data_IF_050564189272
#
_entry.id   IF_050564189272
#
_cell.length_a   1.000
_cell.length_b   1.000
_cell.length_c   1.000
_cell.angle_alpha   90.00
_cell.angle_beta   90.00
_cell.angle_gamma   90.00
#
_symmetry.space_group_name_H-M   'P 1'
#
loop_
_entity.id
_entity.type
_entity.pdbx_description
1 polymer ?
#
# COMPACT_ATOMS: atom_id res chain seq x y z
N UNK A 1 11.24 -42.55 -47.19
CA UNK A 1 11.50 -43.79 -45.85
C UNK A 1 11.31 -42.43 -44.69
N UNK A 2 10.09 -41.83 -44.19
CA UNK A 2 10.08 -40.48 -43.58
C UNK A 2 9.65 -41.31 -42.33
N UNK A 3 10.22 -41.16 -41.60
CA UNK A 3 10.30 -41.40 -40.11
C UNK A 3 9.80 -40.42 -39.03
N UNK A 4 8.45 -40.19 -38.90
CA UNK A 4 7.57 -39.42 -38.39
C UNK A 4 7.76 -40.05 -36.60
N UNK A 5 8.74 -39.24 -36.25
CA UNK A 5 8.63 -39.16 -34.74
C UNK A 5 7.47 -38.68 -34.09
N UNK A 6 6.43 -39.54 -34.04
CA UNK A 6 5.44 -39.60 -32.96
C UNK A 6 6.27 -38.77 -31.72
N UNK A 7 6.42 -37.22 -31.17
CA UNK A 7 6.48 -36.68 -30.10
C UNK A 7 4.89 -37.39 -29.45
N UNK A 8 4.94 -38.08 -28.33
CA UNK A 8 4.01 -37.68 -27.53
C UNK A 8 3.61 -36.61 -26.82
N UNK A 9 3.11 -35.49 -26.88
CA UNK A 9 2.68 -34.32 -26.54
C UNK A 9 1.69 -34.81 -25.28
N UNK A 10 2.31 -35.04 -24.24
CA UNK A 10 2.12 -35.39 -22.87
C UNK A 10 0.50 -34.48 -22.37
N UNK A 11 -0.78 -34.49 -22.42
CA UNK A 11 -1.54 -33.57 -22.39
C UNK A 11 -1.50 -32.65 -20.59
N UNK A 12 -0.53 -33.41 -20.25
CA UNK A 12 -0.32 -32.50 -18.48
C UNK A 12 0.09 -30.47 -18.33
N UNK A 13 0.60 -30.38 -19.80
CA UNK A 13 1.18 -29.06 -20.11
C UNK A 13 -0.25 -27.73 -20.16
N UNK A 14 -1.64 -28.30 -19.59
CA UNK A 14 -2.09 -27.23 -19.83
C UNK A 14 -3.32 -27.21 -18.60
N UNK A 15 -2.64 -27.46 -17.53
CA UNK A 15 -3.51 -27.02 -16.01
C UNK A 15 -3.00 -25.65 -15.61
N UNK A 16 -4.10 -24.76 -15.58
CA UNK A 16 -3.97 -23.24 -15.01
C UNK A 16 -2.83 -22.50 -14.87
N UNK A 17 -2.42 -22.24 -15.86
CA UNK A 17 -1.90 -20.62 -16.56
C UNK A 17 -0.51 -21.13 -16.68
N UNK A 18 0.11 -22.10 -16.12
CA UNK A 18 1.77 -23.04 -16.00
C UNK A 18 2.66 -22.30 -17.58
N UNK A 19 3.10 -21.52 -17.51
CA UNK A 19 4.30 -21.50 -18.97
C UNK A 19 4.79 -22.62 -19.16
N UNK A 20 5.18 -23.22 -18.24
CA UNK A 20 6.20 -24.75 -18.66
C UNK A 20 5.91 -26.04 -17.15
N UNK A 21 6.20 -26.91 -17.45
CA UNK A 21 5.70 -28.33 -16.33
C UNK A 21 6.83 -27.64 -15.18
N UNK A 22 6.47 -28.16 -13.84
CA UNK A 22 7.67 -28.06 -12.79
C UNK A 22 9.14 -29.24 -12.80
N UNK A 23 9.47 -28.57 -12.56
CA UNK A 23 11.17 -30.11 -12.63
C UNK A 23 11.39 -30.70 -11.52
N UNK A 24 11.36 -31.52 -10.83
CA UNK A 24 11.81 -32.44 -10.22
C UNK A 24 13.56 -32.47 -9.91
N UNK A 25 13.62 -32.06 -8.52
CA UNK A 25 15.72 -31.76 -8.63
C UNK A 25 15.29 -32.56 -7.49
N UNK A 26 16.98 -33.64 -7.38
CA UNK A 26 16.98 -34.50 -6.34
C UNK A 26 18.50 -33.18 -5.57
N UNK A 27 18.37 -32.92 -4.29
CA UNK A 27 19.42 -32.50 -3.76
C UNK A 27 19.62 -32.92 -2.45
N UNK A 28 21.21 -32.74 -2.20
CA UNK A 28 21.18 -33.27 -0.54
C UNK A 28 20.32 -32.37 0.12
N UNK A 29 19.81 -32.81 1.70
CA UNK A 29 19.59 -32.42 2.61
C UNK A 29 20.22 -31.31 3.56
N UNK A 30 20.20 -29.90 3.91
CA UNK A 30 20.65 -29.40 4.35
C UNK A 30 21.00 -29.26 6.13
N UNK A 31 20.58 -30.53 6.01
CA UNK A 31 20.47 -31.35 7.83
C UNK A 31 21.81 -31.91 7.63
N UNK A 32 23.51 -31.19 7.90
CA UNK A 32 24.26 -31.98 8.97
C UNK A 32 25.48 -31.18 8.46
N UNK A 33 26.10 -30.61 9.65
CA UNK A 33 27.40 -30.47 9.61
C UNK A 33 27.74 -29.75 11.46
N UNK A 34 27.30 -31.06 12.09
CA UNK A 34 27.98 -31.41 13.11
C UNK A 34 28.68 -32.87 13.93
N UNK A 35 29.48 -33.26 13.14
CA UNK A 35 30.00 -34.30 13.77
C UNK A 35 31.12 -35.24 12.48
N UNK A 36 32.37 -34.74 12.51
CA UNK A 36 33.52 -35.26 11.87
C UNK A 36 33.35 -36.92 12.42
N UNK A 37 32.67 -37.62 11.74
CA UNK A 37 33.13 -38.94 11.40
C UNK A 37 32.59 -39.97 10.94
N UNK A 38 32.83 -41.14 9.89
CA UNK A 38 32.91 -42.35 8.83
C UNK A 38 31.13 -42.10 8.25
N UNK A 39 31.44 -41.31 6.83
CA UNK A 39 29.98 -42.13 5.81
C UNK A 39 29.06 -41.42 6.50
N UNK A 40 28.74 -40.12 6.59
CA UNK A 40 27.20 -39.95 6.51
C UNK A 40 26.66 -39.94 5.13
N UNK A 41 25.60 -40.73 5.34
CA UNK A 41 24.16 -40.92 4.49
C UNK A 41 23.38 -39.49 4.56
N UNK A 42 24.11 -38.67 3.25
CA UNK A 42 23.94 -37.66 2.86
C UNK A 42 22.31 -38.14 2.49
N UNK A 43 21.51 -37.81 3.32
CA UNK A 43 19.67 -37.89 2.99
C UNK A 43 19.56 -36.73 1.59
N UNK A 44 19.05 -37.23 0.38
CA UNK A 44 18.33 -36.44 -0.66
C UNK A 44 17.03 -36.31 -0.35
N UNK A 45 16.51 -35.14 -0.55
CA UNK A 45 15.30 -34.43 -0.70
C UNK A 45 14.81 -34.01 -2.04
N UNK A 46 13.49 -33.99 -2.40
CA UNK A 46 13.68 -33.52 -3.62
C UNK A 46 12.54 -32.13 -3.64
N UNK A 47 13.34 -31.48 -4.28
CA UNK A 47 12.83 -30.32 -4.82
C UNK A 47 11.92 -29.95 -5.95
N UNK A 48 11.11 -29.22 -5.71
CA UNK A 48 10.31 -28.89 -7.33
C UNK A 48 10.71 -27.18 -7.44
N UNK A 49 10.99 -27.34 -8.64
CA UNK A 49 10.92 -26.33 -9.09
C UNK A 49 10.07 -25.67 -10.10
N UNK A 50 9.71 -24.73 -9.72
CA UNK A 50 8.57 -23.93 -10.38
C UNK A 50 8.67 -22.70 -10.90
N UNK A 51 7.88 -22.09 -11.56
CA UNK A 51 8.03 -20.55 -12.16
C UNK A 51 8.08 -19.51 -10.39
N UNK A 52 7.11 -20.29 -9.65
CA UNK A 52 7.41 -19.74 -8.12
C UNK A 52 8.70 -19.13 -7.66
N UNK A 53 9.30 -19.96 -7.01
CA UNK A 53 10.51 -20.17 -6.44
C UNK A 53 11.92 -19.97 -7.23
N UNK A 54 11.67 -20.22 -8.94
CA UNK A 54 12.93 -19.80 -9.71
C UNK A 54 12.75 -17.77 -10.00
N UNK A 55 11.56 -17.38 -9.46
CA UNK A 55 11.31 -15.85 -9.41
C UNK A 55 11.85 -15.52 -8.06
N UNK A 56 11.69 -16.45 -7.08
CA UNK A 56 12.04 -16.00 -5.57
C UNK A 56 13.46 -16.10 -5.33
N UNK A 57 13.79 -16.99 -5.86
CA UNK A 57 15.12 -17.40 -5.60
C UNK A 57 16.35 -16.54 -6.95
N UNK A 58 16.01 -16.18 -7.68
CA UNK A 58 16.43 -14.69 -8.50
C UNK A 58 16.74 -13.69 -7.65
N UNK A 59 15.46 -13.80 -6.85
CA UNK A 59 14.80 -11.93 -6.35
C UNK A 59 15.98 -11.96 -4.98
N UNK A 60 15.81 -13.40 -4.06
CA UNK A 60 16.63 -13.15 -3.42
C UNK A 60 18.12 -13.13 -3.39
N UNK A 61 18.43 -13.96 -4.43
CA UNK A 61 19.69 -13.50 -5.10
C UNK A 61 20.64 -11.44 -5.02
N UNK A 62 19.59 -11.19 -6.06
CA UNK A 62 19.31 -9.65 -6.23
C UNK A 62 19.43 -9.18 -4.76
N UNK A 63 18.63 -9.41 -4.04
CA UNK A 63 18.63 -8.26 -2.42
C UNK A 63 19.93 -8.67 -1.55
N UNK A 64 20.30 -10.07 -2.05
CA UNK A 64 21.31 -10.42 -0.86
C UNK A 64 22.74 -9.98 -1.44
N UNK A 65 23.18 -9.61 -2.70
CA UNK A 65 23.78 -8.69 -2.61
C UNK A 65 23.91 -7.05 -2.20
N UNK A 66 22.49 -6.54 -2.52
CA UNK A 66 22.26 -4.90 -1.74
C UNK A 66 22.54 -4.93 -0.14
N UNK A 67 21.75 -6.14 0.52
CA UNK A 67 22.08 -6.24 1.73
C UNK A 67 22.96 -5.98 2.24
N UNK A 68 23.83 -6.68 1.93
CA UNK A 68 25.59 -6.68 2.12
C UNK A 68 26.42 -5.57 2.01
N UNK A 69 25.81 -4.59 1.25
CA UNK A 69 26.11 -3.52 1.77
C UNK A 69 26.54 -2.81 2.12
N UNK A 70 27.52 -1.55 2.88
CA UNK A 70 27.21 -0.64 3.93
C UNK A 70 27.44 0.39 3.86
N UNK A 71 26.65 1.21 2.43
CA UNK A 71 26.93 2.03 2.40
C UNK A 71 25.71 3.53 2.28
N UNK A 72 24.44 2.14 2.16
CA UNK A 72 23.14 2.49 1.95
C UNK A 72 22.27 2.12 3.34
N UNK A 73 22.74 2.96 4.24
CA UNK A 73 21.73 2.47 5.78
C UNK A 73 20.83 3.81 5.99
N UNK A 74 20.77 4.73 4.73
CA UNK A 74 20.07 6.02 4.91
C UNK A 74 19.44 6.73 4.30
N UNK A 75 17.93 7.56 4.33
CA UNK A 75 17.20 7.69 3.64
C UNK A 75 18.20 9.77 2.70
N UNK A 76 18.01 8.88 1.38
CA UNK A 76 18.38 10.39 0.82
C UNK A 76 17.32 10.98 0.05
N UNK A 77 16.58 12.17 1.29
CA UNK A 77 15.77 13.15 0.74
C UNK A 77 15.69 13.79 -0.10
N UNK A 78 16.68 14.57 -0.43
CA UNK A 78 17.21 15.54 -0.90
C UNK A 78 16.97 14.92 -2.42
N UNK A 79 17.96 13.35 -2.87
CA UNK A 79 18.01 12.87 -4.24
C UNK A 79 16.39 13.07 -4.32
N UNK A 80 15.61 12.24 -3.17
CA UNK A 80 14.09 12.17 -3.64
C UNK A 80 13.22 13.07 -4.19
N UNK A 81 13.40 14.36 -3.35
CA UNK A 81 12.92 15.77 -3.77
C UNK A 81 13.02 15.73 -5.23
N UNK A 82 14.32 15.68 -5.74
CA UNK A 82 14.79 16.40 -7.20
C UNK A 82 13.26 15.06 -8.15
N UNK A 83 13.04 13.70 -7.80
CA UNK A 83 12.16 13.07 -8.67
C UNK A 83 10.70 13.99 -8.45
N UNK A 84 10.59 14.05 -7.13
CA UNK A 84 9.12 14.58 -6.62
C UNK A 84 8.43 16.18 -7.26
N UNK A 85 9.36 16.78 -7.17
CA UNK A 85 9.46 18.25 -8.08
C UNK A 85 9.30 18.35 -9.44
N UNK A 86 9.81 17.07 -9.81
CA UNK A 86 9.90 16.77 -11.45
C UNK A 86 8.31 17.54 -12.28
N UNK A 87 7.39 16.43 -11.93
CA UNK A 87 6.25 17.19 -12.17
C UNK A 87 5.83 18.11 -12.78
N UNK A 88 6.64 19.22 -11.52
CA UNK A 88 6.34 20.49 -11.60
C UNK A 88 7.19 21.39 -12.47
N UNK A 89 8.25 20.92 -12.80
CA UNK A 89 9.31 21.61 -13.53
C UNK A 89 9.37 21.56 -15.41
N UNK A 90 8.61 19.96 -15.11
CA UNK A 90 8.37 19.20 -16.83
C UNK A 90 7.05 18.69 -17.29
N UNK A 91 7.41 19.23 -18.28
CA UNK A 91 6.29 17.79 -19.07
C UNK A 91 6.22 16.34 -18.56
N UNK A 92 4.88 15.83 -18.10
CA UNK A 92 5.14 14.33 -18.07
C UNK A 92 5.67 13.44 -19.22
N UNK A 93 6.86 12.70 -19.10
CA UNK A 93 6.67 12.03 -21.01
C UNK A 93 5.15 11.11 -21.37
N UNK A 94 5.41 11.05 -22.49
CA UNK A 94 4.25 10.57 -23.18
C UNK A 94 3.69 9.09 -22.96
N UNK A 95 4.38 8.44 -22.78
CA UNK A 95 4.11 6.85 -22.07
C UNK A 95 3.28 7.08 -20.69
N UNK A 96 3.27 7.97 -20.15
CA UNK A 96 2.51 8.31 -19.11
C UNK A 96 0.90 8.27 -19.07
N UNK A 97 0.65 8.59 -20.05
CA UNK A 97 -1.09 8.51 -20.65
C UNK A 97 -1.65 7.36 -20.26
N UNK A 98 -0.83 6.02 -20.20
CA UNK A 98 -2.04 5.19 -19.01
C UNK A 98 -2.24 5.63 -17.89
N UNK A 99 -1.37 6.86 -17.49
CA UNK A 99 -2.10 7.22 -15.77
C UNK A 99 -2.93 8.32 -15.97
N UNK A 100 -3.52 8.64 -16.83
CA UNK A 100 -4.55 9.66 -17.65
C UNK A 100 -6.02 9.69 -16.65
N UNK A 101 -6.22 8.72 -16.25
CA UNK A 101 -7.47 8.68 -15.49
C UNK A 101 -7.03 8.30 -13.55
N UNK A 102 -5.50 8.45 -13.45
CA UNK A 102 -5.28 8.74 -12.27
C UNK A 102 -4.38 9.54 -12.09
N UNK A 103 -4.63 10.80 -12.96
CA UNK A 103 -3.90 12.34 -12.30
C UNK A 103 -4.35 12.76 -10.98
N UNK A 104 -5.13 12.02 -10.54
CA UNK A 104 -5.22 12.62 -8.75
C UNK A 104 -4.67 12.16 -7.76
N UNK A 105 -4.19 10.66 -8.39
CA UNK A 105 -3.26 9.93 -7.66
C UNK A 105 -1.31 10.41 -7.70
N UNK A 106 -1.07 10.95 -8.78
CA UNK A 106 -0.08 11.75 -8.75
C UNK A 106 -0.24 12.85 -7.78
N UNK A 107 -0.97 14.03 -7.77
CA UNK A 107 -0.99 14.48 -7.16
C UNK A 107 -0.91 14.20 -5.23
N UNK A 108 -1.52 13.61 -5.68
CA UNK A 108 -0.94 12.70 -3.72
C UNK A 108 -0.13 12.28 -3.46
N UNK A 109 0.44 11.35 -4.31
CA UNK A 109 1.81 10.88 -4.26
C UNK A 109 2.88 11.64 -4.00
N UNK A 110 2.52 12.64 -5.40
CA UNK A 110 3.80 13.43 -5.29
C UNK A 110 4.17 14.89 -3.87
N UNK A 111 2.31 15.11 -3.81
CA UNK A 111 2.42 16.17 -2.21
C UNK A 111 2.76 15.66 -1.06
N UNK A 112 2.56 14.38 -1.15
CA UNK A 112 2.57 13.61 0.38
C UNK A 112 3.96 13.12 0.21
N UNK A 113 4.82 12.42 -0.59
CA UNK A 113 6.12 12.51 -0.88
C UNK A 113 7.02 13.85 0.12
N UNK A 114 6.96 14.80 -0.85
CA UNK A 114 6.85 16.13 -0.37
C UNK A 114 7.05 16.23 1.35
N UNK A 115 5.71 16.52 1.69
CA UNK A 115 5.18 16.91 2.58
C UNK A 115 5.75 15.58 3.73
N UNK A 116 5.64 14.41 3.60
CA UNK A 116 6.27 13.23 4.46
C UNK A 116 7.93 13.95 4.88
N UNK A 117 8.37 13.60 3.67
CA UNK A 117 10.07 14.30 3.96
C UNK A 117 10.62 15.32 4.66
N UNK A 118 9.68 16.36 4.10
CA UNK A 118 9.71 17.97 5.55
C UNK A 118 8.46 18.89 4.91
N UNK A 119 8.14 19.05 5.86
CA UNK A 119 6.66 19.89 5.99
C UNK A 119 7.07 21.39 4.94
N UNK A 120 8.02 21.76 4.92
CA UNK A 120 8.34 22.92 4.26
C UNK A 120 8.30 22.86 2.70
N UNK A 121 8.49 21.74 2.29
CA UNK A 121 8.77 21.49 0.81
C UNK A 121 7.42 21.06 0.09
N UNK A 122 6.63 21.25 0.14
CA UNK A 122 5.40 21.70 -0.12
C UNK A 122 4.90 22.76 -0.43
N UNK A 123 5.53 23.57 -1.06
CA UNK A 123 5.62 25.48 -0.75
C UNK A 123 3.83 26.14 -1.50
N UNK A 124 3.79 27.29 -1.10
CA UNK A 124 2.36 27.96 -1.44
C UNK A 124 2.05 27.44 -2.46
N UNK A 125 3.18 27.80 -3.68
CA UNK A 125 2.95 28.07 -5.05
C UNK A 125 2.71 26.71 -5.66
N UNK A 126 3.55 25.53 -5.08
CA UNK A 126 3.07 24.00 -5.63
C UNK A 126 1.46 23.58 -5.10
N UNK A 127 1.22 23.55 -3.91
CA UNK A 127 0.15 23.92 -3.72
C UNK A 127 -1.14 24.86 -4.14
N UNK A 128 -1.03 25.61 -4.72
CA UNK A 128 -1.75 26.59 -5.33
C UNK A 128 -2.06 25.95 -7.07
N UNK A 129 -1.11 25.04 -7.10
CA UNK A 129 -1.22 24.47 -8.81
C UNK A 129 -1.73 22.84 -8.81
N UNK A 130 -1.81 22.33 -7.73
CA UNK A 130 -2.78 21.59 -6.95
C UNK A 130 -3.97 21.39 -6.99
N UNK A 131 -4.17 22.92 -6.36
CA UNK A 131 -5.54 23.53 -5.94
C UNK A 131 -6.57 23.78 -7.57
N UNK A 132 -5.35 24.48 -8.41
CA UNK A 132 -5.83 24.95 -9.84
C UNK A 132 -6.35 23.74 -10.53
N UNK A 133 -5.32 22.57 -10.57
CA UNK A 133 -5.98 21.37 -11.19
C UNK A 133 -6.95 20.43 -10.79
N UNK A 134 -6.79 20.55 -8.98
CA UNK A 134 -8.24 19.75 -8.71
C UNK A 134 -9.47 20.43 -9.06
N UNK A 135 -9.69 22.18 -8.60
CA UNK A 135 -11.24 22.63 -9.47
C UNK A 135 -11.05 23.07 -10.95
N UNK A 136 -10.33 22.68 -12.04
CA UNK A 136 -10.71 22.32 -13.02
C UNK A 136 -11.03 20.82 -12.93
N UNK A 137 -10.77 19.89 -12.77
CA UNK A 137 -10.74 18.72 -13.20
C UNK A 137 -12.81 18.61 -12.15
N UNK A 138 -13.21 19.37 -10.96
CA UNK A 138 -14.30 19.67 -11.24
C UNK A 138 -14.83 21.23 -10.19
N UNK A 139 -15.19 21.82 -11.11
CA UNK A 139 -14.95 23.43 -10.70
C UNK A 139 -16.36 23.64 -9.16
N UNK A 140 -16.92 22.52 -9.01
CA UNK A 140 -17.94 22.52 -8.52
C UNK A 140 -17.97 21.98 -6.51
N UNK A 141 -16.30 21.65 -7.22
CA UNK A 141 -16.14 20.98 -5.06
C UNK A 141 -16.07 19.94 -5.22
N UNK A 142 -16.34 18.91 -6.12
CA UNK A 142 -16.44 17.35 -5.99
C UNK A 142 -17.82 16.98 -6.15
N UNK A 143 -18.13 15.36 -6.73
CA UNK A 143 -17.29 14.45 -6.41
C UNK A 143 -15.83 14.56 -7.46
N UNK A 144 -14.77 13.84 -7.85
CA UNK A 144 -13.86 14.00 -8.47
C UNK A 144 -13.61 12.68 -9.23
N UNK A 145 -13.21 12.60 -10.33
CA UNK A 145 -12.59 12.44 -11.41
C UNK A 145 -11.41 12.00 -11.92
N UNK A 146 -10.91 11.29 -12.80
CA UNK A 146 -9.76 10.86 -13.17
C UNK A 146 -8.81 12.08 -13.67
N UNK A 147 -9.67 12.86 -14.69
CA UNK A 147 -9.30 14.19 -15.46
C UNK A 147 -10.63 14.79 -16.06
N UNK A 148 -10.42 15.84 -16.43
CA UNK A 148 -11.48 16.91 -17.21
C UNK A 148 -11.95 16.03 -18.17
N UNK A 149 -13.93 16.19 -17.51
CA UNK A 149 -14.51 15.79 -18.51
C UNK A 149 -14.85 14.31 -18.38
N UNK A 150 -13.47 13.24 -17.42
CA UNK A 150 -14.08 12.09 -17.01
C UNK A 150 -15.38 12.02 -15.96
N UNK A 151 -15.86 10.91 -16.02
CA UNK A 151 -16.50 10.77 -14.71
C UNK A 151 -16.44 10.61 -13.22
N UNK A 152 -16.90 10.94 -11.91
CA UNK A 152 -16.33 11.11 -10.76
C UNK A 152 -15.98 9.41 -10.57
N UNK A 153 -15.17 9.45 -9.48
CA UNK A 153 -14.74 7.98 -9.14
C UNK A 153 -14.17 8.13 -7.64
N UNK A 154 -14.12 7.09 -7.26
CA UNK A 154 -14.05 6.73 -5.89
C UNK A 154 -12.48 7.06 -5.76
N UNK A 155 -11.51 5.85 -6.03
CA UNK A 155 -10.13 6.12 -5.94
C UNK A 155 -9.55 7.62 -6.50
N UNK A 156 -10.31 8.63 -7.48
CA UNK A 156 -10.06 9.75 -7.88
C UNK A 156 -10.14 10.69 -6.59
N UNK A 157 -11.30 10.74 -6.01
CA UNK A 157 -12.30 11.32 -4.99
C UNK A 157 -11.64 11.68 -3.90
N UNK A 158 -11.06 10.18 -3.18
CA UNK A 158 -10.40 9.78 -2.48
C UNK A 158 -8.36 10.51 -2.38
N UNK A 159 -7.76 10.25 -3.31
CA UNK A 159 -6.74 11.19 -3.87
C UNK A 159 -7.08 12.54 -3.78
N UNK A 160 -8.19 13.27 -4.46
CA UNK A 160 -8.04 14.30 -4.42
C UNK A 160 -8.27 14.93 -2.84
N UNK A 161 -9.14 14.36 -2.28
CA UNK A 161 -9.29 14.68 -0.54
C UNK A 161 -8.37 14.58 0.20
N UNK A 162 -7.30 13.75 0.25
CA UNK A 162 -6.03 13.26 0.53
C UNK A 162 -4.96 14.39 0.31
N UNK A 163 -4.88 15.03 -1.12
CA UNK A 163 -4.19 15.58 -1.69
C UNK A 163 -4.46 17.34 -1.02
N UNK A 164 -5.74 17.68 -0.92
CA UNK A 164 -5.99 18.74 -0.16
C UNK A 164 -5.65 19.06 1.13
N UNK A 165 -6.04 17.41 1.84
CA UNK A 165 -5.40 17.58 3.32
C UNK A 165 -4.01 17.86 3.64
N UNK A 166 -3.39 17.13 2.48
CA UNK A 166 -2.02 17.54 2.86
C UNK A 166 -1.77 19.11 2.41
N UNK A 167 -2.50 19.84 1.59
CA UNK A 167 -2.10 21.24 1.05
C UNK A 167 -2.56 21.93 2.24
N UNK A 168 -1.76 22.86 3.20
CA UNK A 168 -2.71 24.00 3.70
C UNK A 168 -3.87 24.36 3.28
N UNK A 169 -4.65 25.10 4.34
CA UNK A 169 -6.31 25.71 3.73
C UNK A 169 -5.33 26.89 2.74
N UNK A 170 -4.83 27.37 2.30
CA UNK A 170 -4.39 28.10 1.45
C UNK A 170 -5.20 28.68 0.65
N UNK A 171 -5.92 29.91 0.48
CA UNK A 171 -6.65 30.42 -0.66
C UNK A 171 -7.80 29.84 0.25
N UNK A 172 -8.59 29.73 1.20
CA UNK A 172 -9.83 28.62 1.64
C UNK A 172 -10.00 28.03 1.06
N UNK A 173 -9.14 27.41 0.09
CA UNK A 173 -9.33 25.99 -0.61
C UNK A 173 -10.28 24.99 -0.03
N UNK A 174 -10.07 24.53 1.02
CA UNK A 174 -11.14 23.60 1.75
C UNK A 174 -12.43 23.52 2.04
N UNK A 175 -12.74 25.39 2.21
CA UNK A 175 -14.23 25.83 2.05
C UNK A 175 -14.91 25.28 0.43
N UNK A 176 -13.83 25.48 -0.65
CA UNK A 176 -14.68 24.94 -1.88
C UNK A 176 -14.65 23.56 -1.76
N UNK A 177 -14.45 22.92 -1.07
CA UNK A 177 -15.45 21.49 -1.09
C UNK A 177 -16.53 21.28 -0.36
N UNK A 178 -16.94 20.56 -1.66
CA UNK A 178 -18.85 20.44 -1.83
C UNK A 178 -19.20 18.64 -1.31
N UNK A 179 -19.26 19.15 0.06
CA UNK A 179 -19.70 18.14 1.20
C UNK A 179 -21.00 17.45 0.84
N UNK A 180 -21.84 18.18 0.16
CA UNK A 180 -23.18 17.64 0.51
C UNK A 180 -23.21 17.10 -1.14
N UNK A 181 -22.50 17.58 -2.15
CA UNK A 181 -22.70 16.84 -3.26
C UNK A 181 -21.59 15.22 -2.76
N UNK A 182 -20.75 16.03 -2.32
CA UNK A 182 -19.80 14.24 -2.47
C UNK A 182 -20.77 13.43 -1.46
N UNK A 183 -21.26 13.78 -0.24
CA UNK A 183 -22.12 12.52 0.39
C UNK A 183 -23.52 12.13 -0.45
N UNK A 184 -24.08 13.12 -1.04
CA UNK A 184 -25.27 12.60 -2.10
C UNK A 184 -24.98 11.90 -3.14
N UNK A 185 -23.74 11.89 -3.79
CA UNK A 185 -22.85 11.02 -4.60
C UNK A 185 -22.64 9.79 -3.94
N UNK A 186 -21.59 9.68 -2.90
CA UNK A 186 -21.75 8.33 -2.18
C UNK A 186 -22.59 7.35 -1.73
N UNK A 187 -24.35 8.22 -1.42
CA UNK A 187 -25.68 7.70 -1.78
C UNK A 187 -25.22 6.58 -2.84
N UNK A 188 -25.37 7.41 -4.07
CA UNK A 188 -25.60 6.35 -5.26
C UNK A 188 -24.34 5.27 -5.58
N UNK A 189 -23.38 5.37 -4.93
CA UNK A 189 -22.64 4.24 -5.05
C UNK A 189 -22.29 2.86 -4.00
N UNK A 190 -23.47 3.57 -3.05
CA UNK A 190 -23.73 2.27 -1.79
C UNK A 190 -24.72 1.84 -1.88
N UNK A 191 -24.27 0.02 -1.84
CA UNK A 191 -25.24 -0.84 -2.29
C UNK A 191 -25.61 -1.54 -1.24
N UNK A 192 -27.00 -2.01 -1.10
CA UNK A 192 -27.69 -3.22 -0.30
C UNK A 192 -26.90 -4.08 0.70
N UNK A 193 -25.72 -4.90 -0.21
CA UNK A 193 -24.67 -5.78 0.77
C UNK A 193 -23.72 -4.74 1.68
N UNK A 194 -23.67 -3.43 1.89
CA UNK A 194 -22.59 -3.01 2.23
C UNK A 194 -21.31 -1.76 1.68
N UNK A 195 -21.48 -2.96 0.26
CA UNK A 195 -20.13 -2.08 -0.81
C UNK A 195 -20.28 -1.23 -1.23
N UNK A 196 -19.39 -0.53 -1.77
CA UNK A 196 -19.27 0.91 -2.90
C UNK A 196 -18.89 0.28 -4.26
N UNK A 197 -19.82 0.68 -5.01
CA UNK A 197 -19.43 0.96 -6.75
C UNK A 197 -18.03 1.88 -6.29
N UNK A 198 -17.34 2.00 -7.31
CA UNK A 198 -16.31 2.85 -7.88
C UNK A 198 -16.51 3.96 -8.23
N UNK A 199 -17.82 3.67 -9.43
CA UNK A 199 -18.17 5.05 -10.39
C UNK A 199 -19.59 4.79 -10.65
N UNK A 200 -20.63 5.82 -10.60
CA UNK A 200 -22.08 5.74 -10.58
C UNK A 200 -22.29 4.74 -12.01
N UNK A 201 -23.53 3.69 -11.81
CA UNK A 201 -23.50 3.12 -12.39
C UNK A 201 -22.61 1.61 -13.52
N UNK A 202 -21.55 2.17 -13.91
CA UNK A 202 -20.25 1.23 -14.48
C UNK A 202 -19.22 0.66 -13.44
N UNK A 203 -18.98 0.97 -12.29
CA UNK A 203 -18.09 0.76 -11.24
C UNK A 203 -18.23 -0.21 -11.16
N UNK A 204 -16.91 -1.32 -10.90
CA UNK A 204 -16.66 -2.41 -9.74
C UNK A 204 -16.98 -2.20 -8.42
N UNK A 205 -17.03 -3.37 -7.74
CA UNK A 205 -17.39 -2.71 -6.21
C UNK A 205 -16.05 -4.02 -5.53
N UNK A 206 -15.31 -3.63 -4.57
CA UNK A 206 -14.07 -4.37 -3.78
C UNK A 206 -14.26 -3.47 -2.31
N UNK A 207 -13.59 -4.26 -1.59
CA UNK A 207 -13.00 -3.33 -0.06
C UNK A 207 -12.07 -1.86 -0.66
N UNK A 208 -11.72 -1.65 -1.72
CA UNK A 208 -10.74 -0.26 -2.29
C UNK A 208 -12.11 0.68 -2.17
N UNK A 209 -13.39 0.52 -3.02
CA UNK A 209 -14.58 1.41 -2.59
C UNK A 209 -15.13 1.66 -1.31
N UNK A 210 -15.27 0.52 -0.68
CA UNK A 210 -15.55 0.60 0.72
C UNK A 210 -14.58 1.61 1.50
N UNK A 211 -12.90 1.79 1.02
CA UNK A 211 -12.28 2.49 2.17
C UNK A 211 -12.01 3.64 1.64
N UNK A 212 -12.48 3.51 0.20
CA UNK A 212 -11.98 5.38 -0.72
C UNK A 212 -13.57 6.13 0.18
N UNK A 213 -14.69 5.32 0.07
CA UNK A 213 -16.08 6.00 0.70
C UNK A 213 -15.43 6.80 2.01
N UNK A 214 -15.22 4.91 3.10
CA UNK A 214 -15.48 5.65 4.19
C UNK A 214 -13.98 6.62 4.59
N UNK A 215 -12.95 6.64 4.08
CA UNK A 215 -11.62 7.97 4.27
C UNK A 215 -12.54 8.95 4.26
N UNK A 216 -13.28 9.03 2.95
CA UNK A 216 -13.51 10.52 2.57
C UNK A 216 -14.60 10.91 3.27
N UNK A 217 -15.54 9.82 3.66
CA UNK A 217 -16.69 10.84 4.74
C UNK A 217 -16.26 10.48 6.21
N UNK A 218 -15.32 9.66 6.28
CA UNK A 218 -14.59 10.17 7.63
C UNK A 218 -14.11 11.75 7.79
N UNK A 219 -12.97 11.78 6.89
CA UNK A 219 -12.00 13.39 7.22
C UNK A 219 -12.69 14.49 6.47
N UNK A 220 -14.09 14.27 5.73
CA UNK A 220 -15.05 15.29 5.20
C UNK A 220 -16.26 15.64 6.36
N UNK A 221 -16.21 14.51 7.62
CA UNK A 221 -17.00 14.60 8.86
C UNK A 221 -18.76 14.09 8.13
N UNK A 222 -18.55 13.31 7.36
CA UNK A 222 -19.86 13.13 6.60
C UNK A 222 -20.38 11.41 6.88
N UNK A 223 -19.86 10.67 7.90
CA UNK A 223 -20.22 9.41 8.18
C UNK A 223 -21.77 9.53 8.93
N UNK A 224 -22.34 8.98 8.18
CA UNK A 224 -24.05 8.64 8.84
C UNK A 224 -24.20 7.06 8.86
N UNK A 225 -25.42 6.93 9.69
CA UNK A 225 -26.02 5.39 9.68
C UNK A 225 -26.45 5.37 8.50
N UNK A 226 -26.86 6.00 7.65
CA UNK A 226 -27.44 5.54 6.38
C UNK A 226 -26.14 4.82 5.53
N UNK A 227 -24.92 6.00 5.20
CA UNK A 227 -23.93 5.51 4.87
C UNK A 227 -23.16 4.32 5.09
N UNK A 228 -22.74 3.95 6.51
CA UNK A 228 -22.67 2.96 7.13
C UNK A 228 -23.01 1.85 7.36
N UNK A 229 -24.38 1.87 6.78
CA UNK A 229 -25.02 0.32 7.10
C UNK A 229 -24.80 -0.56 6.83
N UNK A 230 -24.88 -1.98 6.91
CA UNK A 230 -24.20 -3.26 6.41
C UNK A 230 -22.30 -3.03 5.76
N UNK A 231 -21.71 -2.29 6.22
CA UNK A 231 -20.76 -2.16 5.76
C UNK A 231 -19.59 -2.71 6.55
N UNK A 232 -20.02 -2.86 8.05
CA UNK A 232 -18.99 -3.77 8.38
C UNK A 232 -19.51 -5.38 8.32
N UNK A 233 -20.16 -6.03 7.91
CA UNK A 233 -20.94 -6.96 7.55
C UNK A 233 -20.39 -7.50 6.03
N UNK A 234 -20.13 -6.32 5.62
CA UNK A 234 -19.86 -6.65 3.90
C UNK A 234 -17.92 -7.30 4.57
N UNK A 235 -17.36 -6.15 4.85
CA UNK A 235 -16.06 -6.57 5.17
C UNK A 235 -15.49 -7.56 6.09
N UNK A 236 -16.36 -7.83 6.86
CA UNK A 236 -16.08 -9.28 7.92
C UNK A 236 -16.34 -10.39 6.66
N UNK A 237 -17.01 -10.58 5.90
CA UNK A 237 -17.36 -11.55 4.57
C UNK A 237 -16.22 -11.49 3.95
N UNK A 238 -15.38 -10.23 3.62
CA UNK A 238 -14.03 -10.08 2.99
C UNK A 238 -12.80 -10.76 3.62
N UNK A 239 -13.00 -11.30 4.91
CA UNK A 239 -12.01 -11.81 5.23
C UNK A 239 -11.96 -13.67 5.37
N UNK A 240 -10.59 -13.83 4.93
CA UNK A 240 -10.63 -15.46 4.66
C UNK A 240 -10.17 -16.30 5.34
N UNK A 241 -9.39 -17.61 5.26
CA UNK A 241 -9.63 -18.90 5.71
C UNK A 241 -7.79 -18.29 5.78
N UNK A 242 -7.31 -17.71 5.00
CA UNK A 242 -5.71 -17.36 5.08
C UNK A 242 -5.36 -15.97 6.32
N UNK A 243 -6.67 -15.50 6.58
CA UNK A 243 -6.57 -14.55 8.08
C UNK A 243 -6.42 -12.98 7.11
N UNK A 244 -5.88 -12.85 6.24
CA UNK A 244 -6.17 -10.94 5.56
C UNK A 244 -7.33 -11.24 4.54
N UNK A 245 -7.91 -10.81 3.70
CA UNK A 245 -8.93 -9.68 3.31
C UNK A 245 -8.63 -9.72 1.70
N UNK A 246 -9.81 -10.20 1.17
CA UNK A 246 -9.86 -10.51 -0.28
C UNK A 246 -11.04 -8.77 -0.99
N UNK A 247 -10.83 -8.42 -2.10
CA UNK A 247 -11.76 -7.59 -2.63
C UNK A 247 -12.96 -7.37 -2.34
N UNK A 248 -13.68 -8.91 -2.95
CA UNK A 248 -15.01 -9.40 -2.82
C UNK A 248 -15.32 -10.34 -1.41
N UNK A 249 -16.71 -10.16 -0.73
CA UNK A 249 -17.00 -11.47 0.08
C UNK A 249 -17.06 -12.63 -0.36
N UNK A 250 -16.33 -13.28 0.40
CA UNK A 250 -16.02 -14.64 0.31
C UNK A 250 -15.50 -15.41 -1.33
N UNK A 251 -15.10 -14.10 -2.41
CA UNK A 251 -14.50 -15.04 -3.70
C UNK A 251 -13.18 -14.83 -3.51
N UNK A 252 -12.60 -13.99 -3.27
CA UNK A 252 -10.83 -13.43 -3.52
C UNK A 252 -10.31 -13.77 -2.49
N UNK A 253 -8.29 -14.54 -3.30
CA UNK A 253 -7.20 -14.33 -2.20
C UNK A 253 -6.95 -13.22 -1.50
N UNK A 254 -6.56 -13.51 -0.14
CA UNK A 254 -6.11 -12.60 0.87
C UNK A 254 -5.16 -11.83 0.05
N UNK A 255 -4.90 -10.24 -0.17
CA UNK A 255 -4.25 -9.80 -0.63
C UNK A 255 -3.56 -8.37 0.21
N UNK A 256 -2.87 -7.46 0.37
CA UNK A 256 -2.13 -6.99 1.20
C UNK A 256 -2.83 -5.02 1.65
N UNK A 257 -3.12 -4.82 -0.74
CA UNK A 257 -4.03 -3.91 -0.04
C UNK A 257 -5.56 -3.93 -0.14
N UNK A 258 -6.33 -5.08 -0.47
CA UNK A 258 -7.39 -5.11 0.22
C UNK A 258 -7.30 -5.32 1.86
N UNK A 259 -6.61 -6.25 2.41
CA UNK A 259 -6.21 -5.99 3.93
C UNK A 259 -6.76 -4.56 4.33
N UNK A 260 -5.62 -4.19 4.14
CA UNK A 260 -5.42 -2.85 4.83
C UNK A 260 -6.83 -1.99 4.85
N UNK A 261 -7.23 -2.34 3.03
CA UNK A 261 -8.72 -1.29 2.94
C UNK A 261 -9.78 -1.59 3.70
N UNK A 262 -10.29 -2.95 4.14
CA UNK A 262 -10.31 -3.88 5.19
C UNK A 262 -10.10 -2.86 6.66
N UNK A 263 -9.40 -3.32 6.93
CA UNK A 263 -8.84 -3.12 8.15
C UNK A 263 -9.16 -1.26 8.58
N UNK A 264 -8.64 -0.94 7.71
CA UNK A 264 -8.56 0.69 7.98
C UNK A 264 -9.95 1.22 7.73
N UNK A 265 -10.88 0.50 7.01
CA UNK A 265 -12.28 1.04 7.46
C UNK A 265 -12.89 0.33 8.24
N UNK A 266 -12.44 -0.56 8.80
CA UNK A 266 -13.12 -1.54 10.34
C UNK A 266 -13.25 -0.35 11.37
N UNK A 267 -11.45 0.35 11.33
CA UNK A 267 -10.81 0.86 12.43
C UNK A 267 -11.25 1.88 12.40
N UNK A 268 -11.89 3.30 11.22
CA UNK A 268 -12.42 3.89 10.85
C UNK A 268 -14.28 3.69 11.78
N UNK A 269 -14.71 2.79 11.40
CA UNK A 269 -15.91 2.29 12.22
C UNK A 269 -16.31 1.86 13.10
N UNK A 270 -14.71 1.23 14.22
CA UNK A 270 -14.95 1.34 15.22
C UNK A 270 -15.11 -0.22 15.82
N UNK A 271 -14.87 -0.71 14.39
CA UNK A 271 -15.79 -2.56 14.54
C UNK A 271 -14.11 -3.26 14.13
N UNK A 272 -13.12 -3.34 14.42
CA UNK A 272 -11.98 -3.57 14.65
C UNK A 272 -12.50 -5.34 15.29
N UNK A 273 -12.72 -5.03 16.29
CA UNK A 273 -13.71 -6.49 17.33
C UNK A 273 -14.45 -7.02 16.73
N UNK A 274 -14.49 -6.94 15.42
CA UNK A 274 -15.77 -7.89 14.42
C UNK A 274 -15.02 -8.95 13.70
N UNK A 275 -14.11 -8.86 14.09
CA UNK A 275 -13.02 -9.60 12.55
C UNK A 275 -12.03 -10.82 13.51
N UNK A 276 -11.61 -12.04 13.18
CA UNK A 276 -10.25 -12.51 13.70
C UNK A 276 -8.83 -11.83 13.49
N UNK A 277 -8.60 -10.88 14.36
CA UNK A 277 -7.76 -10.29 14.74
C UNK A 277 -6.19 -10.89 14.91
N UNK A 278 -6.66 -12.44 15.62
CA UNK A 278 -5.40 -13.39 15.40
C UNK A 278 -4.92 -13.82 13.94
N UNK A 279 -5.73 -14.22 13.83
CA UNK A 279 -5.06 -14.63 12.23
C UNK A 279 -4.86 -13.77 11.08
N UNK A 280 -5.04 -12.27 11.39
CA UNK A 280 -4.86 -11.21 10.44
C UNK A 280 -3.30 -11.08 10.86
N UNK A 281 -2.59 -10.94 12.29
CA UNK A 281 -1.42 -10.49 12.57
C UNK A 281 -1.01 -11.86 12.47
N UNK A 282 -0.94 -13.09 12.45
CA UNK A 282 -0.42 -14.49 11.41
C UNK A 282 -0.10 -13.85 10.32
N UNK A 283 -1.36 -13.73 9.48
CA UNK A 283 -1.19 -13.15 8.08
C UNK A 283 -0.12 -12.37 7.47
N UNK A 284 -0.28 -10.99 8.20
CA UNK A 284 0.83 -9.66 7.92
C UNK A 284 2.09 -10.45 8.27
N UNK A 285 2.49 -11.41 9.39
CA UNK A 285 3.73 -11.65 9.40
C UNK A 285 4.29 -12.66 8.66
N UNK A 286 3.50 -13.35 8.19
CA UNK A 286 4.04 -14.54 6.85
C UNK A 286 3.90 -14.08 5.43
N UNK A 287 3.85 -12.18 5.42
CA UNK A 287 3.76 -11.56 4.27
C UNK A 287 5.63 -11.48 4.20
N UNK A 288 6.00 -11.28 5.69
CA UNK A 288 7.35 -10.72 5.68
C UNK A 288 8.24 -12.05 5.32
N UNK A 289 8.95 -11.68 4.33
CA UNK A 289 10.35 -12.91 4.21
C UNK A 289 11.52 -12.96 4.59
N UNK A 290 12.65 -13.75 5.15
CA UNK A 290 13.43 -13.50 5.90
C UNK A 290 14.86 -13.05 4.96
N UNK A 291 14.49 -13.41 3.63
CA UNK A 291 15.93 -13.77 2.93
C UNK A 291 15.71 -11.85 2.26
N UNK A 292 14.60 -11.92 2.08
CA UNK A 292 14.58 -10.42 1.25
C UNK A 292 14.33 -9.30 2.23
N UNK A 293 13.38 -9.58 3.56
CA UNK A 293 13.22 -8.39 4.45
C UNK A 293 12.10 -7.84 4.21
N UNK A 294 11.66 -7.54 3.10
CA UNK A 294 10.37 -7.09 2.38
C UNK A 294 8.78 -8.08 2.43
N UNK A 295 8.09 -7.18 2.12
CA UNK A 295 6.82 -7.90 2.34
C UNK A 295 5.94 -8.00 1.22
N UNK A 296 5.46 -9.11 0.63
CA UNK A 296 4.76 -10.06 -0.32
C UNK A 296 2.99 -9.23 0.13
N UNK A 297 2.41 -9.59 -1.04
CA UNK A 297 1.27 -9.11 -1.59
C UNK A 297 -0.02 -10.00 -1.01
N UNK A 298 0.63 -11.54 -1.38
CA UNK A 298 0.09 -12.76 -1.15
C UNK A 298 0.87 -13.30 -1.34
N UNK A 299 0.55 -14.85 -0.56
CA UNK A 299 1.20 -16.21 -0.29
C UNK A 299 1.78 -16.69 -1.79
N UNK A 300 2.94 -16.55 -2.11
CA UNK A 300 3.68 -17.15 -2.71
C UNK A 300 4.01 -16.41 -3.90
N UNK A 301 3.40 -15.05 -3.78
CA UNK A 301 4.47 -13.61 -4.90
C UNK A 301 5.99 -13.25 -3.87
N UNK A 302 6.11 -12.35 -4.51
CA UNK A 302 7.56 -11.68 -4.23
C UNK A 302 7.25 -10.48 -3.68
N UNK A 303 8.29 -10.38 -2.90
CA UNK A 303 8.32 -9.02 -1.92
C UNK A 303 8.18 -7.27 -3.08
N UNK A 304 7.62 -6.62 -2.55
CA UNK A 304 7.46 -5.20 -3.39
C UNK A 304 7.54 -3.77 -2.09
N UNK A 305 8.07 -3.11 -2.39
CA UNK A 305 7.86 -2.06 -1.56
C UNK A 305 6.95 -1.57 -1.44
N UNK A 306 5.79 -1.26 -2.45
CA UNK A 306 4.72 -0.50 -2.06
C UNK A 306 3.54 -1.21 -0.63
N UNK A 307 3.88 -2.42 -0.65
CA UNK A 307 3.75 -3.26 0.85
C UNK A 307 3.91 -2.78 2.05
N UNK A 308 5.39 -2.10 2.10
CA UNK A 308 5.69 -1.81 3.09
C UNK A 308 4.81 -0.88 3.77
N UNK A 309 3.63 -0.15 2.78
CA UNK A 309 2.51 0.47 3.61
C UNK A 309 1.52 -0.17 3.56
N UNK A 310 1.03 -1.27 2.69
CA UNK A 310 -0.17 -1.70 2.67
C UNK A 310 -0.44 -3.02 3.70
N UNK A 311 0.93 -3.83 3.62
CA UNK A 311 0.61 -5.06 4.71
C UNK A 311 1.88 -4.16 6.45
N UNK A 312 2.60 -3.60 6.08
CA UNK A 312 2.88 -2.53 7.40
C UNK A 312 2.07 -1.68 8.21
N UNK A 313 1.69 -1.20 7.30
CA UNK A 313 0.18 -0.06 7.46
C UNK A 313 -1.18 -0.76 8.43
N UNK A 314 -1.45 -2.05 8.11
CA UNK A 314 -2.06 -3.34 8.52
C UNK A 314 -1.43 -3.27 10.18
N UNK A 315 0.02 -3.73 10.14
CA UNK A 315 0.21 -3.72 11.13
C UNK A 315 0.43 -2.62 12.11
N UNK A 316 0.49 -2.17 11.53
CA UNK A 316 0.53 -0.79 12.61
C UNK A 316 -0.76 -0.20 13.02
N UNK A 317 -1.88 -1.08 12.20
CA UNK A 317 -3.31 -0.61 12.87
C UNK A 317 -3.62 -1.33 14.02
N UNK A 318 -3.21 -2.45 13.90
CA UNK A 318 -3.13 -3.63 14.78
C UNK A 318 -2.10 -3.24 16.24
N UNK A 319 -1.21 -2.67 15.89
CA UNK A 319 -0.10 -1.86 17.25
C UNK A 319 -0.94 -1.24 18.01
N UNK A 320 -1.55 -0.13 16.82
CA UNK A 320 -2.13 1.22 17.74
C UNK A 320 -3.16 0.85 18.78
N UNK A 321 -3.78 -0.27 18.31
CA UNK A 321 -5.35 -0.93 18.78
C UNK A 321 -4.93 -1.88 19.84
N UNK A 322 -3.53 -1.86 20.22
CA UNK A 322 -3.44 -3.26 21.50
C UNK A 322 -2.84 -4.69 20.88
N UNK A 323 -3.25 -4.87 19.90
CA UNK A 323 -2.59 -6.07 19.18
C UNK A 323 -1.02 -6.41 19.30
N UNK A 324 0.01 -5.32 19.93
CA UNK A 324 1.20 -5.79 19.41
C UNK A 324 1.77 -5.51 17.74
N UNK A 325 3.05 -6.15 17.32
CA UNK A 325 3.92 -5.73 16.49
C UNK A 325 3.96 -6.64 15.80
N UNK A 326 3.60 -7.61 14.49
CA UNK A 326 3.19 -8.36 14.05
C UNK A 326 4.34 -8.56 12.17
N UNK A 327 5.43 -7.39 12.81
CA UNK A 327 6.49 -7.72 11.49
C UNK A 327 7.90 -7.28 12.05
N UNK A 328 8.91 -7.35 11.60
CA UNK A 328 10.16 -7.04 11.76
C UNK A 328 10.71 -5.38 11.44
N UNK A 329 10.50 -4.49 11.88
CA UNK A 329 10.41 -3.11 11.53
C UNK A 329 11.39 -3.22 10.69
N UNK A 330 12.97 -3.24 11.48
CA UNK A 330 14.26 -2.49 11.36
C UNK A 330 14.44 -3.80 10.10
N UNK A 331 14.33 -4.72 9.52
CA UNK A 331 14.82 -5.50 8.39
C UNK A 331 13.71 -5.00 7.66
N UNK A 332 12.38 -4.29 7.67
CA UNK A 332 11.96 -3.97 6.11
C UNK A 332 12.40 -2.87 5.82
N UNK A 333 13.16 -1.58 7.12
CA UNK A 333 13.52 -1.02 6.92
C UNK A 333 15.29 -0.62 6.10
N UNK A 334 15.59 -1.55 6.44
CA UNK A 334 16.53 -2.23 5.94
C UNK A 334 16.44 -2.82 4.18
N UNK A 335 15.31 -3.38 4.01
CA UNK A 335 15.15 -3.68 2.32
C UNK A 335 14.79 -2.31 1.90
N UNK A 336 14.32 -1.88 2.40
CA UNK A 336 13.46 -0.27 1.89
C UNK A 336 14.94 0.56 1.24
N UNK A 337 15.60 0.58 2.49
CA UNK A 337 16.55 1.94 2.04
C UNK A 337 18.18 1.25 1.40
N UNK A 338 18.27 -0.25 0.76
CA UNK A 338 19.01 -0.90 0.85
C UNK A 338 18.61 -1.31 -1.15
N UNK A 339 17.44 -1.92 -0.86
CA UNK A 339 17.22 -3.02 -2.18
C UNK A 339 16.00 -1.84 -3.08
N UNK A 340 15.58 -1.20 -2.58
CA UNK A 340 14.49 0.00 -3.08
C UNK A 340 14.38 1.31 -3.62
N UNK A 341 16.06 1.77 -2.11
CA UNK A 341 16.75 2.97 -2.77
C UNK A 341 17.50 2.71 -3.83
N UNK A 342 17.67 3.65 -4.99
CA UNK A 342 19.06 3.45 -5.78
C UNK A 342 19.65 4.54 -5.92
N UNK A 343 20.81 4.54 -5.95
CA UNK A 343 22.22 5.58 -6.13
C UNK A 343 22.26 6.37 -7.42
N UNK A 344 21.52 5.90 -8.01
CA UNK A 344 22.27 6.34 -9.52
C UNK A 344 20.58 7.05 -10.46
N UNK A 345 19.63 6.66 -9.61
CA UNK A 345 18.61 7.27 -10.22
C UNK A 345 17.46 7.59 -8.87
N UNK A 346 16.80 8.97 -8.79
CA UNK A 346 16.25 8.71 -7.47
C UNK A 346 14.22 8.53 -8.10
N UNK A 347 13.88 8.55 -6.67
CA UNK A 347 12.87 7.80 -6.20
C UNK A 347 12.75 6.42 -5.86
N UNK A 348 12.05 5.71 -5.19
CA UNK A 348 11.68 4.28 -4.66
C UNK A 348 11.10 3.42 -5.33
N UNK A 349 11.30 2.42 -5.79
CA UNK A 349 11.77 1.19 -6.68
C UNK A 349 10.55 0.07 -5.97
N UNK A 350 9.90 -0.53 -7.00
CA UNK A 350 8.80 -1.77 -6.51
C UNK A 350 10.29 -3.08 -5.62
N UNK A 351 11.16 -3.07 -6.58
CA UNK A 351 12.12 -4.41 -5.79
C UNK A 351 13.75 -3.88 -7.39
N UNK A 352 14.11 -4.64 -6.46
CA UNK A 352 15.89 -4.99 -7.36
C UNK A 352 15.30 -5.16 -8.72
N UNK A 353 16.18 -4.47 -10.04
CA UNK A 353 15.83 -4.66 -11.16
C UNK A 353 14.81 -3.75 -12.10
N UNK A 354 13.79 -3.35 -11.10
CA UNK A 354 12.60 -2.14 -11.20
C UNK A 354 13.06 -0.56 -11.50
N UNK A 355 12.30 0.38 -11.89
CA UNK A 355 12.43 1.66 -12.38
C UNK A 355 11.47 2.18 -10.97
N UNK A 356 11.88 3.32 -10.37
CA UNK A 356 11.35 4.18 -9.76
C UNK A 356 10.34 4.80 -10.23
N UNK A 357 9.33 4.88 -9.62
CA UNK A 357 7.67 5.84 -9.70
C UNK A 357 7.34 6.69 -8.78
N UNK A 358 6.11 7.26 -9.04
CA UNK A 358 5.79 8.48 -7.62
C UNK A 358 4.66 7.16 -7.05
N UNK A 359 4.26 6.42 -7.37
CA UNK A 359 3.24 5.27 -6.25
C UNK A 359 4.11 4.89 -5.57
N UNK A 360 5.38 3.82 -5.97
CA UNK A 360 6.58 3.26 -5.45
C UNK A 360 7.50 4.23 -3.92
N UNK A 361 7.23 5.69 -4.62
CA UNK A 361 8.22 6.31 -3.69
C UNK A 361 7.13 6.85 -2.75
N UNK A 362 5.96 6.93 -3.12
CA UNK A 362 5.02 7.75 -1.72
C UNK A 362 5.06 6.72 -0.96
N UNK A 363 4.34 5.00 -1.15
CA UNK A 363 4.65 4.31 -0.14
C UNK A 363 5.90 3.47 0.40
N UNK A 364 7.13 3.63 -0.85
CA UNK A 364 8.43 3.68 0.28
C UNK A 364 8.90 4.32 1.40
N UNK A 365 8.46 5.55 0.82
CA UNK A 365 8.44 6.83 2.76
C UNK A 365 7.35 6.60 3.56
N UNK A 366 6.52 6.20 3.35
CA UNK A 366 5.47 5.90 4.15
C UNK A 366 5.40 4.55 4.56
N UNK A 367 5.97 4.06 3.93
CA UNK A 367 6.91 2.57 5.05
C UNK A 367 8.34 2.70 6.07
N UNK A 368 9.00 3.60 5.39
CA UNK A 368 10.38 4.30 6.40
C UNK A 368 9.64 5.00 7.67
N UNK A 369 8.51 5.73 7.70
CA UNK A 369 7.78 6.55 8.64
C UNK A 369 7.24 5.19 9.46
N UNK A 370 6.50 4.54 9.01
CA UNK A 370 5.85 3.26 9.88
C UNK A 370 6.97 2.33 10.62
N UNK A 371 8.30 2.30 9.72
CA UNK A 371 9.42 1.14 10.66
C UNK A 371 9.74 2.09 11.43
N UNK A 372 10.16 3.28 11.59
CA UNK A 372 11.25 3.94 12.69
C UNK A 372 9.74 4.50 13.56
N UNK A 373 8.70 4.29 13.85
CA UNK A 373 7.61 4.76 14.69
C UNK A 373 7.29 3.24 15.83
N UNK A 374 6.46 3.42 16.93
CA UNK A 374 5.58 2.69 17.20
C UNK A 374 4.27 3.59 17.07
N UNK A 375 3.15 2.33 17.24
CA UNK A 375 1.42 3.54 17.48
C UNK A 375 1.02 3.19 18.54
N UNK A 376 0.29 4.46 18.87
CA UNK A 376 -0.94 3.92 19.89
C UNK A 376 -2.17 4.47 19.63
N UNK A 377 -3.21 4.72 20.17
CA UNK A 377 -4.59 4.99 20.04
C UNK A 377 -4.13 6.59 21.37
N UNK A 378 -4.56 7.48 20.99
CA UNK A 378 -4.55 8.62 21.57
C UNK A 378 -5.93 8.25 22.84
N UNK A 379 -5.40 8.32 23.83
CA UNK A 379 -6.64 7.80 25.34
C UNK A 379 -7.76 8.54 25.13
N UNK A 380 -7.54 10.37 25.04
CA UNK A 380 -8.53 10.79 24.86
C UNK A 380 -9.30 11.35 23.80
N UNK A 381 -8.73 10.79 22.59
CA UNK A 381 -9.99 10.80 21.13
C UNK A 381 -9.58 9.10 20.61
N UNK A 382 -10.07 8.38 21.37
CA UNK A 382 -9.73 6.66 20.74
C UNK A 382 -10.25 6.31 19.65
N UNK A 383 -9.89 6.62 18.69
CA UNK A 383 -10.55 6.16 17.42
C UNK A 383 -9.47 6.80 16.38
N UNK A 384 -9.52 6.08 14.85
CA UNK A 384 -8.80 5.97 13.91
C UNK A 384 -8.43 7.78 13.22
N UNK A 385 -8.90 8.89 13.52
CA UNK A 385 -8.80 10.08 13.21
C UNK A 385 -7.27 10.73 13.91
N UNK A 386 -6.85 9.79 15.47
CA UNK A 386 -5.67 10.45 16.07
C UNK A 386 -5.29 9.09 16.47
N UNK A 387 -4.00 8.83 15.91
CA UNK A 387 -2.91 7.66 16.34
C UNK A 387 -1.63 8.47 16.85
N UNK A 388 -1.21 8.25 17.82
CA UNK A 388 -0.12 8.65 18.56
C UNK A 388 1.25 7.90 17.67
N UNK A 389 2.06 8.37 17.31
CA UNK A 389 3.12 7.74 16.81
C UNK A 389 4.70 8.08 18.01
N UNK A 390 5.66 7.40 17.92
CA UNK A 390 6.79 7.63 19.00
C UNK A 390 8.42 6.97 17.86
N UNK A 391 9.37 7.80 17.96
CA UNK A 391 10.11 7.09 17.57
C UNK A 391 10.70 6.30 18.11
N UNK A 392 10.97 4.91 17.27
CA UNK A 392 11.81 3.75 17.93
C UNK A 392 13.00 3.90 18.35
N UNK A 393 13.98 4.38 17.71
CA UNK A 393 15.16 5.12 17.74
C UNK A 393 15.48 6.47 17.20
N UNK A 394 15.41 7.17 18.20
CA UNK A 394 15.64 8.91 18.02
C UNK A 394 16.88 9.53 17.66
N UNK A 395 18.24 8.56 17.10
CA UNK A 395 19.17 8.42 16.86
C UNK A 395 19.68 7.84 15.67
N UNK A 396 18.84 7.43 15.02
CA UNK A 396 18.69 6.25 13.36
C UNK A 396 17.39 6.61 13.26
N UNK A 397 16.74 7.85 13.29
CA UNK A 397 15.82 7.98 12.17
C UNK A 397 16.04 9.08 10.42
N UNK A 398 14.97 8.96 9.57
CA UNK A 398 15.08 9.52 8.78
C UNK A 398 14.84 10.87 8.98
N UNK A 399 14.36 11.24 9.41
CA UNK A 399 13.89 12.65 10.02
C UNK A 399 12.13 13.10 9.14
N UNK A 400 11.51 11.83 9.45
CA UNK A 400 10.17 11.66 8.48
C UNK A 400 9.51 11.77 9.26
N UNK A 401 8.09 12.90 8.83
CA UNK A 401 6.96 13.79 9.89
C UNK A 401 6.32 11.76 10.08
N UNK A 402 5.79 11.91 11.17
CA UNK A 402 4.95 11.18 11.54
C UNK A 402 3.69 10.70 10.92
N UNK A 403 3.04 9.68 10.56
CA UNK A 403 2.09 9.40 9.66
C UNK A 403 1.13 8.76 10.42
N UNK A 404 -0.56 9.21 10.15
CA UNK A 404 -1.59 8.36 10.79
C UNK A 404 -1.43 7.12 10.23
N UNK A 405 -1.53 5.92 10.64
CA UNK A 405 -1.38 4.28 9.29
C UNK A 405 -2.65 4.26 8.94
N UNK A 406 -3.53 4.64 8.88
CA UNK A 406 -5.46 4.82 8.52
C UNK A 406 -5.60 5.23 7.49
N UNK A 407 -4.84 6.82 7.43
CA UNK A 407 -4.99 7.53 6.42
C UNK A 407 -3.97 7.43 5.79
N UNK A 408 -2.61 6.97 6.03
CA UNK A 408 -1.47 7.32 4.79
C UNK A 408 -1.14 8.88 4.90
N UNK A 409 -1.61 9.74 5.92
CA UNK A 409 -1.04 11.44 6.07
C UNK A 409 0.15 11.78 6.72
N UNK A 410 0.47 12.43 6.96
CA UNK A 410 1.17 13.38 7.73
C UNK A 410 0.02 13.64 9.23
N UNK A 411 0.18 13.14 10.34
CA UNK A 411 -1.25 13.44 11.82
C UNK A 411 -0.97 14.63 11.58
N UNK A 412 -0.08 15.86 11.79
CA UNK A 412 -0.77 17.00 11.99
C UNK A 412 -1.35 17.54 10.71
N UNK A 413 -1.18 16.76 9.82
CA UNK A 413 -2.50 17.74 8.61
C UNK A 413 -3.53 16.64 8.36
N UNK A 414 -3.57 15.72 8.54
CA UNK A 414 -5.08 15.22 8.65
C UNK A 414 -5.84 15.91 9.87
N UNK A 415 -5.00 16.12 11.22
CA UNK A 415 -5.90 17.01 12.38
C UNK A 415 -5.94 17.97 12.01
N UNK A 416 -5.16 18.35 11.20
CA UNK A 416 -5.85 20.31 11.16
C UNK A 416 -7.44 19.81 9.87
N UNK A 417 -6.97 19.20 8.98
CA UNK A 417 -8.09 19.08 7.83
C UNK A 417 -9.41 18.47 8.64
N UNK A 418 -9.47 17.12 9.19
CA UNK A 418 -10.60 16.77 9.78
C UNK A 418 -11.03 18.15 10.52
N UNK A 419 -10.37 18.81 11.36
CA UNK A 419 -10.73 19.52 12.47
C UNK A 419 -11.50 20.96 11.67
N UNK A 420 -11.30 21.35 10.67
CA UNK A 420 -12.19 22.27 9.48
C UNK A 420 -13.42 21.71 9.27
N UNK A 421 -13.73 20.68 9.30
CA UNK A 421 -15.01 20.01 8.49
C UNK A 421 -15.93 19.35 9.97
N UNK A 422 -14.95 19.18 10.90
CA UNK A 422 -15.82 18.94 12.46
C UNK A 422 -16.46 20.30 12.57
#
# INVERSE_FOLDING_TARGET
MTSQDNGSKNPAAKLLGRKRSPIERVVPSEEESSSESEQSIVAMVKEMETETTEARDKLIHECRILLERDDLNTLDKEFHKKFLDSPFSHQLPPGMVALDASAPWLLYWVANGLRVMNPSWLERETQRRIQEKVFRINPHGGPFGGGMGQLPHLAGTYAIVNALAICDNTDGCWDKINRSSIYNWLLTLKREDGGFQTCFRVGEYDTRGVYCAISVASTLGLLTQELCENVVEFLVHCQNYEGGFGGVPHEDEAHGGYTFCAVASLAILGALDTINVEKLADWCSQRQYNDEKGLSGRSNKLVDVCYSFWVAGTAAILEAYGHGNCIDKAGLKEYILKCCQMTTRPGIRDKPGTKPDFYHTNYGLLGVAITENTFQLDPSVPNALKINSSAINPDDNSGLESINPVYGLPSRDLETFYKHFK
#
